data_IF_235893717466
#
_entry.id   IF_235893717466
#
_cell.length_a   1.000
_cell.length_b   1.000
_cell.length_c   1.000
_cell.angle_alpha   90.00
_cell.angle_beta   90.00
_cell.angle_gamma   90.00
#
_symmetry.space_group_name_H-M   'P 1'
#
loop_
_entity.id
_entity.type
_entity.pdbx_description
1 polymer ?
#
# COMPACT_ATOMS: atom_id res chain seq x y z
N UNK A 1 -18.24 9.34 21.35
CA UNK A 1 -18.83 9.61 22.95
C UNK A 1 -17.79 9.77 23.62
N UNK A 2 -17.47 11.41 23.70
CA UNK A 2 -16.02 12.20 24.20
C UNK A 2 -16.35 12.59 25.26
N UNK A 3 -15.83 12.15 26.30
CA UNK A 3 -15.65 12.06 27.72
C UNK A 3 -14.40 13.06 27.94
N UNK A 4 -15.27 14.69 28.42
CA UNK A 4 -14.30 15.72 28.66
C UNK A 4 -14.18 15.82 30.22
N UNK A 5 -13.05 15.60 30.61
CA UNK A 5 -13.10 15.41 32.64
C UNK A 5 -11.66 15.74 32.73
N UNK A 6 -10.73 16.55 32.85
CA UNK A 6 -11.06 17.55 34.43
C UNK A 6 -10.18 18.76 33.91
N UNK A 7 -10.84 19.88 34.85
CA UNK A 7 -10.13 21.07 34.85
C UNK A 7 -9.06 22.66 33.84
N UNK A 8 -10.18 23.07 33.66
CA UNK A 8 -9.60 24.71 33.75
C UNK A 8 -9.35 25.13 35.19
N UNK A 9 -7.68 25.39 35.21
CA UNK A 9 -7.66 26.44 36.16
C UNK A 9 -6.93 28.03 35.13
N UNK A 10 -7.49 28.52 35.10
CA UNK A 10 -7.60 30.29 34.59
C UNK A 10 -6.19 30.79 35.17
N UNK A 11 -5.30 30.62 34.54
CA UNK A 11 -4.10 32.03 34.80
C UNK A 11 -3.29 32.65 33.55
N UNK A 12 -3.63 33.38 33.57
CA UNK A 12 -3.58 34.59 32.22
C UNK A 12 -1.94 33.98 31.52
N UNK A 13 -2.00 34.81 30.39
CA UNK A 13 -0.52 34.58 29.30
C UNK A 13 1.02 34.02 30.03
N UNK A 14 1.20 32.68 30.17
CA UNK A 14 2.33 32.32 30.85
C UNK A 14 3.37 32.76 30.09
N UNK A 15 4.18 33.96 30.35
CA UNK A 15 5.26 34.64 29.60
C UNK A 15 6.55 33.72 30.25
N UNK A 16 7.26 34.07 29.18
CA UNK A 16 8.96 33.26 29.77
C UNK A 16 9.77 34.53 30.38
N UNK A 17 11.03 34.46 30.36
CA UNK A 17 11.54 35.60 31.39
C UNK A 17 11.73 36.64 30.75
N UNK A 18 11.82 36.35 29.67
CA UNK A 18 11.29 37.27 27.86
C UNK A 18 10.09 38.41 27.58
N UNK A 19 9.28 37.71 28.41
CA UNK A 19 8.07 38.20 28.00
C UNK A 19 7.17 37.88 27.19
N UNK A 20 7.65 37.09 26.13
CA UNK A 20 7.00 36.56 25.06
C UNK A 20 6.50 35.12 25.48
N UNK A 21 5.07 34.37 24.86
CA UNK A 21 4.98 33.14 25.16
C UNK A 21 5.63 31.99 25.62
N UNK A 22 5.59 31.36 26.26
CA UNK A 22 5.84 29.72 26.32
C UNK A 22 4.95 28.96 25.35
N UNK A 23 5.88 28.12 24.74
CA UNK A 23 5.75 26.89 23.91
C UNK A 23 5.40 25.36 25.33
N UNK A 24 4.38 24.67 25.21
CA UNK A 24 4.80 23.08 25.57
C UNK A 24 5.19 22.23 25.11
N UNK A 25 6.05 21.17 25.50
CA UNK A 25 6.62 20.42 24.57
C UNK A 25 6.66 18.99 25.70
N UNK A 26 7.11 17.66 24.90
CA UNK A 26 6.93 16.83 25.35
C UNK A 26 8.63 16.16 25.58
N UNK A 27 8.90 15.73 26.92
CA UNK A 27 10.35 15.04 27.11
C UNK A 27 10.16 13.57 26.35
N UNK A 28 11.04 13.50 25.12
CA UNK A 28 11.52 12.37 24.88
C UNK A 28 12.88 11.71 25.49
N UNK A 29 13.08 12.30 26.91
CA UNK A 29 14.12 11.45 27.16
C UNK A 29 14.02 10.09 27.68
N UNK A 30 15.18 9.13 27.76
CA UNK A 30 14.95 7.95 29.36
C UNK A 30 14.39 8.57 30.46
N UNK A 31 14.98 9.74 31.14
CA UNK A 31 14.82 10.24 32.53
C UNK A 31 13.57 11.12 32.65
N UNK A 32 12.61 11.31 31.64
CA UNK A 32 11.76 11.89 31.67
C UNK A 32 10.62 11.50 30.51
N UNK A 33 10.82 10.44 30.23
CA UNK A 33 9.85 10.21 29.16
C UNK A 33 8.08 10.10 28.89
N UNK A 34 7.81 10.91 27.77
CA UNK A 34 6.50 11.72 27.73
C UNK A 34 5.95 12.60 28.80
N UNK A 35 6.78 13.20 30.09
CA UNK A 35 6.53 14.53 30.42
C UNK A 35 6.63 15.71 29.94
N UNK A 36 5.12 16.20 30.18
CA UNK A 36 5.11 17.87 30.03
C UNK A 36 5.90 18.97 30.59
N UNK A 37 6.63 19.42 29.64
CA UNK A 37 7.26 21.06 29.70
C UNK A 37 7.42 21.89 28.91
N UNK A 38 6.88 23.22 29.78
CA UNK A 38 7.06 24.46 29.23
C UNK A 38 8.64 25.04 28.99
N UNK A 39 8.73 25.65 27.65
CA UNK A 39 9.90 26.30 27.01
C UNK A 39 9.33 28.19 26.27
N UNK A 40 10.37 28.82 26.53
CA UNK A 40 10.30 30.25 25.48
C UNK A 40 9.85 29.75 24.21
N UNK A 41 8.97 29.87 23.71
CA UNK A 41 8.80 30.59 22.04
C UNK A 41 10.02 30.51 21.08
N UNK A 42 10.69 30.94 21.57
CA UNK A 42 12.48 31.16 20.48
C UNK A 42 13.26 29.75 21.28
N UNK A 43 12.91 28.81 21.78
CA UNK A 43 13.69 27.30 21.87
C UNK A 43 13.55 27.17 20.90
N UNK A 44 14.40 26.81 20.17
CA UNK A 44 14.18 25.71 19.33
C UNK A 44 14.35 24.06 19.33
N UNK A 45 13.81 23.12 19.35
CA UNK A 45 13.69 22.06 19.07
C UNK A 45 13.61 21.48 20.80
N UNK A 46 13.24 22.53 21.81
CA UNK A 46 13.16 21.88 23.04
C UNK A 46 14.75 22.58 23.81
N UNK A 47 15.88 23.36 22.85
CA UNK A 47 17.17 24.17 23.17
C UNK A 47 16.82 24.85 23.83
N UNK A 48 16.64 25.27 25.09
CA UNK A 48 16.31 26.57 25.62
C UNK A 48 17.32 27.52 26.14
N UNK A 49 18.94 26.85 25.59
CA UNK A 49 19.68 28.22 25.45
C UNK A 49 19.87 28.94 23.92
N UNK A 50 18.71 28.76 23.27
CA UNK A 50 18.14 29.52 22.18
C UNK A 50 17.27 30.56 22.67
N UNK A 51 16.89 30.28 23.15
CA UNK A 51 15.87 31.70 23.82
C UNK A 51 16.17 32.16 25.34
N UNK A 52 15.49 32.65 25.91
CA UNK A 52 15.69 33.44 27.39
C UNK A 52 16.26 31.84 28.11
N UNK A 53 16.24 30.80 28.54
CA UNK A 53 16.59 29.81 29.31
C UNK A 53 15.23 29.60 30.03
N UNK A 54 14.01 29.93 29.81
CA UNK A 54 12.89 29.77 30.11
C UNK A 54 12.42 28.29 30.16
N UNK A 55 12.30 27.15 31.51
CA UNK A 55 11.78 26.36 31.97
C UNK A 55 11.79 25.20 32.50
N UNK A 56 9.69 25.16 32.70
CA UNK A 56 9.45 24.68 33.61
C UNK A 56 8.60 23.15 33.52
N UNK A 57 8.67 22.25 34.29
CA UNK A 57 8.09 21.41 34.13
C UNK A 57 6.22 21.36 34.30
N UNK A 58 5.63 20.57 33.69
CA UNK A 58 3.72 21.23 33.47
C UNK A 58 3.25 19.59 34.53
N UNK A 59 4.06 18.70 34.19
CA UNK A 59 3.65 17.55 34.32
C UNK A 59 4.13 17.07 35.95
N UNK A 60 3.42 16.43 36.94
CA UNK A 60 4.61 15.58 38.12
C UNK A 60 5.65 14.84 37.49
N UNK A 61 6.60 14.71 38.50
CA UNK A 61 7.40 13.95 38.12
C UNK A 61 7.16 12.42 38.10
N UNK A 62 7.25 11.64 37.13
CA UNK A 62 6.78 10.34 36.87
C UNK A 62 7.56 9.54 37.71
N UNK A 63 6.72 7.98 38.53
CA UNK A 63 7.80 7.11 39.56
C UNK A 63 8.10 6.35 38.18
N UNK A 64 9.27 5.59 39.08
CA UNK A 64 10.14 4.97 38.13
C UNK A 64 9.80 4.04 37.47
N UNK A 65 8.55 3.10 37.73
CA UNK A 65 8.07 2.11 36.82
C UNK A 65 7.43 2.62 35.93
N UNK A 66 6.86 3.99 35.92
CA UNK A 66 5.93 4.70 35.28
C UNK A 66 7.33 5.36 33.69
N UNK A 67 8.09 5.32 34.45
CA UNK A 67 9.47 5.62 33.03
C UNK A 67 9.82 4.45 32.42
N UNK A 68 10.28 3.69 33.20
CA UNK A 68 10.40 2.26 32.69
C UNK A 68 9.36 1.39 31.42
N UNK A 69 8.10 1.35 31.97
CA UNK A 69 7.21 1.35 31.28
C UNK A 69 6.71 1.96 29.96
N UNK A 70 7.06 3.48 29.67
CA UNK A 70 6.94 4.50 28.85
C UNK A 70 8.51 4.06 28.00
N UNK A 71 9.43 3.87 28.77
CA UNK A 71 10.68 3.86 27.61
C UNK A 71 11.22 2.13 26.91
N UNK A 72 10.12 1.34 27.59
CA UNK A 72 10.24 -0.06 26.93
C UNK A 72 8.83 -0.27 25.57
N UNK A 73 8.18 0.39 25.85
CA UNK A 73 6.77 0.87 25.12
C UNK A 73 7.71 1.61 23.87
N UNK A 74 8.37 2.50 23.81
CA UNK A 74 9.43 3.60 22.99
C UNK A 74 9.65 2.48 22.36
N UNK A 75 10.89 1.90 22.90
CA UNK A 75 11.48 0.51 22.33
C UNK A 75 10.71 -0.24 21.44
N UNK A 76 9.80 -0.33 21.57
CA UNK A 76 8.82 -1.52 20.93
C UNK A 76 8.32 -0.93 19.82
N UNK A 77 8.02 0.19 19.77
CA UNK A 77 7.18 1.36 18.78
C UNK A 77 8.21 1.34 18.09
N UNK A 78 9.74 1.25 18.32
CA UNK A 78 11.30 1.73 17.37
C UNK A 78 11.20 0.52 16.45
N UNK A 79 11.15 -0.29 17.20
CA UNK A 79 11.26 -1.89 16.45
C UNK A 79 10.19 -2.08 14.99
N UNK A 80 9.09 -2.25 16.04
CA UNK A 80 7.89 -2.15 15.21
C UNK A 80 7.63 -1.39 13.66
N UNK A 81 8.54 0.11 13.93
CA UNK A 81 8.06 0.90 12.61
C UNK A 81 9.58 0.59 11.87
N UNK A 82 10.61 0.06 12.17
CA UNK A 82 11.55 -0.76 11.44
C UNK A 82 11.19 -2.22 11.31
N UNK A 83 10.42 -2.96 11.25
CA UNK A 83 9.72 -4.19 10.63
C UNK A 83 8.94 -3.89 9.35
N UNK A 84 8.17 -3.09 9.96
CA UNK A 84 7.03 -2.09 8.89
C UNK A 84 8.00 -1.91 7.70
N UNK A 85 8.75 -1.03 7.73
CA UNK A 85 9.64 -0.71 7.05
C UNK A 85 10.09 -1.70 5.63
N UNK A 86 10.80 -2.73 6.63
CA UNK A 86 11.17 -3.68 6.04
C UNK A 86 10.10 -4.45 5.28
N UNK A 87 9.20 -4.81 5.87
CA UNK A 87 7.86 -5.77 5.01
C UNK A 87 7.21 -4.48 4.04
N UNK A 88 6.68 -3.30 4.20
CA UNK A 88 6.65 -2.75 3.16
C UNK A 88 7.51 -2.79 2.02
N UNK A 89 9.10 -3.11 1.91
CA UNK A 89 9.38 -2.80 1.19
C UNK A 89 9.67 -4.09 0.55
N UNK A 90 9.72 -5.60 0.85
CA UNK A 90 8.95 -6.99 0.67
C UNK A 90 7.99 -6.98 -0.44
N UNK A 91 6.47 -6.10 0.59
CA UNK A 91 5.40 -6.07 -0.53
C UNK A 91 5.48 -5.42 -1.73
N UNK A 92 6.54 -4.02 -1.96
CA UNK A 92 6.71 -3.47 -2.96
C UNK A 92 7.61 -4.29 -4.07
N UNK A 93 8.40 -4.94 -3.58
CA UNK A 93 9.26 -5.80 -4.36
C UNK A 93 8.59 -7.14 -5.20
N UNK A 94 7.61 -7.76 -4.29
CA UNK A 94 6.88 -8.97 -5.08
C UNK A 94 5.70 -8.26 -5.25
N UNK A 95 5.55 -7.53 -5.68
CA UNK A 95 4.26 -6.94 -6.24
C UNK A 95 4.75 -6.47 -8.20
N UNK A 96 6.24 -6.12 -8.02
CA UNK A 96 6.37 -5.87 -8.88
C UNK A 96 7.34 -7.41 -9.91
N UNK A 97 7.83 -8.44 -9.16
CA UNK A 97 7.73 -9.75 -9.73
C UNK A 97 6.41 -10.48 -9.69
N UNK A 98 5.46 -10.27 -9.21
CA UNK A 98 3.81 -10.55 -9.53
C UNK A 98 3.66 -10.11 -10.71
N UNK A 99 3.31 -8.84 -11.09
CA UNK A 99 3.02 -7.70 -12.35
C UNK A 99 3.59 -8.76 -13.70
N UNK A 100 5.20 -8.76 -13.39
CA UNK A 100 6.20 -9.26 -14.31
C UNK A 100 4.89 -10.65 -14.92
N UNK A 101 5.25 -11.71 -13.78
CA UNK A 101 4.41 -13.29 -13.90
C UNK A 101 3.04 -12.31 -14.55
N UNK A 102 2.13 -12.14 -14.29
CA UNK A 102 1.19 -11.53 -14.67
C UNK A 102 1.12 -11.14 -16.37
N UNK A 103 2.31 -10.31 -16.47
CA UNK A 103 2.71 -10.20 -17.90
C UNK A 103 2.64 -11.35 -18.73
N UNK A 104 3.33 -12.18 -18.21
CA UNK A 104 3.92 -13.25 -18.83
C UNK A 104 2.48 -14.38 -19.24
N UNK A 105 1.81 -14.53 -18.10
CA UNK A 105 0.87 -15.41 -18.33
C UNK A 105 -0.44 -14.65 -19.42
N UNK A 106 -0.39 -13.64 -19.58
CA UNK A 106 -1.28 -12.68 -20.30
C UNK A 106 -0.69 -13.18 -21.83
N UNK A 107 0.31 -12.53 -22.13
CA UNK A 107 1.14 -13.48 -23.26
C UNK A 107 1.19 -14.88 -23.59
N UNK A 108 1.06 -15.68 -22.80
CA UNK A 108 0.97 -17.52 -22.97
C UNK A 108 -0.40 -17.52 -23.51
N UNK A 109 -1.55 -17.26 -22.49
CA UNK A 109 -2.70 -16.78 -23.35
C UNK A 109 -3.45 -16.57 -23.96
N UNK A 110 -2.12 -15.42 -24.93
CA UNK A 110 -3.24 -14.66 -26.01
C UNK A 110 -2.59 -16.04 -27.04
N UNK A 111 -1.34 -16.12 -27.12
CA UNK A 111 -0.98 -17.82 -27.50
C UNK A 111 -1.57 -18.46 -27.84
N UNK A 112 -2.30 -19.29 -26.93
CA UNK A 112 -3.19 -20.45 -26.90
C UNK A 112 -4.54 -20.22 -27.37
N UNK A 113 -4.87 -18.87 -27.37
CA UNK A 113 -6.18 -18.34 -28.36
C UNK A 113 -6.16 -17.99 -29.64
N UNK A 114 -4.80 -17.65 -30.10
CA UNK A 114 -4.34 -17.36 -31.47
C UNK A 114 -4.29 -19.06 -32.05
N UNK A 115 -3.65 -19.97 -31.51
CA UNK A 115 -3.42 -21.46 -32.06
C UNK A 115 -4.74 -21.90 -32.06
N UNK A 116 -5.80 -21.55 -30.86
CA UNK A 116 -7.12 -22.21 -31.23
C UNK A 116 -7.98 -21.63 -32.09
N UNK A 117 -8.03 -20.80 -32.95
CA UNK A 117 -8.76 -20.04 -33.28
C UNK A 117 -8.15 -20.67 -34.98
N UNK A 118 -6.67 -20.70 -35.00
CA UNK A 118 -6.39 -20.88 -36.24
C UNK A 118 -6.36 -22.62 -36.61
N UNK A 119 -6.28 -23.18 -35.31
CA UNK A 119 -7.03 -24.55 -36.03
C UNK A 119 -8.95 -24.57 -35.89
N UNK A 120 -9.48 -23.84 -35.09
CA UNK A 120 -10.94 -23.81 -35.71
C UNK A 120 -11.23 -23.39 -37.02
N UNK A 121 -10.11 -22.42 -37.69
CA UNK A 121 -10.49 -21.53 -39.02
C UNK A 121 -10.00 -23.07 -39.96
N UNK A 122 -8.58 -23.84 -39.70
CA UNK A 122 -8.18 -24.27 -40.88
C UNK A 122 -8.98 -25.81 -40.57
N UNK A 123 -10.17 -26.10 -39.79
CA UNK A 123 -11.37 -27.41 -39.58
C UNK A 123 -12.46 -26.83 -40.81
N UNK A 124 -12.74 -25.47 -40.77
CA UNK A 124 -14.01 -24.90 -41.35
C UNK A 124 -13.96 -24.81 -42.73
N UNK A 125 -12.26 -25.09 -43.18
CA UNK A 125 -11.73 -24.58 -44.58
C UNK A 125 -12.29 -25.78 -45.25
N UNK A 126 -11.21 -27.03 -44.38
CA UNK A 126 -11.50 -28.44 -45.03
C UNK A 126 -12.81 -28.72 -44.85
N UNK A 127 -13.69 -28.72 -43.99
CA UNK A 127 -15.09 -28.97 -44.13
C UNK A 127 -15.95 -28.25 -45.39
N UNK A 128 -15.12 -26.97 -45.49
CA UNK A 128 -15.80 -26.45 -46.87
C UNK A 128 -15.35 -26.91 -48.33
N UNK A 129 -14.03 -27.49 -48.32
CA UNK A 129 -13.52 -28.28 -49.38
C UNK A 129 -14.29 -29.66 -49.10
N UNK A 130 -14.34 -30.46 -48.40
CA UNK A 130 -14.79 -31.40 -48.35
C UNK A 130 -16.31 -31.33 -48.91
N UNK A 131 -17.01 -30.76 -48.48
CA UNK A 131 -18.98 -30.40 -48.53
C UNK A 131 -18.55 -30.15 -50.47
N UNK A 132 -18.07 -28.93 -50.89
CA UNK A 132 -18.08 -28.94 -52.17
C UNK A 132 -17.30 -30.09 -53.44
N UNK A 133 -16.05 -30.38 -52.94
CA UNK A 133 -15.71 -32.09 -53.39
C UNK A 133 -16.96 -32.81 -53.68
N UNK A 134 -17.32 -33.83 -52.18
CA UNK A 134 -18.73 -34.27 -52.47
C UNK A 134 -20.14 -33.48 -53.22
N UNK A 135 -20.25 -32.38 -53.21
CA UNK A 135 -21.54 -31.61 -53.84
C UNK A 135 -20.73 -32.01 -55.53
N UNK A 136 -20.12 -31.71 -55.88
CA UNK A 136 -19.30 -32.30 -57.42
C UNK A 136 -19.52 -33.62 -57.89
N UNK A 137 -18.63 -34.41 -56.99
CA UNK A 137 -19.27 -35.91 -57.20
C UNK A 137 -20.52 -36.40 -57.39
N UNK A 138 -21.56 -36.07 -56.82
CA UNK A 138 -23.27 -35.94 -56.84
C UNK A 138 -23.33 -35.75 -58.19
N UNK A 139 -23.33 -34.45 -58.83
CA UNK A 139 -23.82 -33.46 -59.60
C UNK A 139 -23.23 -34.52 -61.16
N UNK A 140 -21.87 -34.82 -61.31
CA UNK A 140 -21.28 -35.46 -62.74
C UNK A 140 -21.90 -36.64 -61.92
N UNK A 141 -21.95 -37.54 -61.04
CA UNK A 141 -22.18 -38.90 -60.91
C UNK A 141 -24.40 -38.96 -61.59
N UNK A 142 -24.73 -37.71 -61.33
CA UNK A 142 -26.08 -37.50 -61.70
C UNK A 142 -26.26 -37.61 -63.35
N UNK A 143 -25.18 -36.47 -63.96
CA UNK A 143 -25.05 -36.36 -65.51
C UNK A 143 -24.77 -37.60 -66.18
N UNK A 144 -24.11 -38.80 -65.29
CA UNK A 144 -23.37 -39.68 -66.26
C UNK A 144 -24.71 -40.75 -66.36
N UNK A 145 -25.38 -40.55 -64.91
CA UNK A 145 -27.04 -40.71 -64.87
C UNK A 145 -27.65 -40.78 -66.14
N UNK A 146 -28.36 -39.43 -66.32
CA UNK A 146 -29.03 -39.19 -67.40
C UNK A 146 -28.83 -39.05 -68.62
N UNK A 147 -26.83 -39.26 -69.17
CA UNK A 147 -26.60 -39.03 -70.88
C UNK A 147 -26.91 -40.38 -70.98
N UNK A 148 -26.94 -42.16 -69.84
CA UNK A 148 -27.11 -43.39 -70.17
C UNK A 148 -28.62 -43.53 -70.32
N UNK A 149 -29.94 -42.70 -69.62
CA UNK A 149 -31.12 -42.80 -70.24
C UNK A 149 -31.40 -41.98 -71.32
N UNK A 150 -30.92 -41.38 -71.59
CA UNK A 150 -31.31 -40.98 -73.11
C UNK A 150 -30.20 -41.22 -74.50
N UNK A 151 -29.98 -42.46 -74.37
CA UNK A 151 -28.54 -43.10 -75.37
C UNK A 151 -29.41 -44.70 -75.14
#
# INVERSE_FOLDING_TARGET
MSRSCCQSSDEGPRKCFCGAPVTYLTSWTRNNPGRGFETCRWSRNGNIADGCNFFRWVDKPQTDWQKEVINDLITERDRLLRERAVLKDKVKYLTIERNKVLVDVDKYRGLDVVEDGTRVASRSVLNKFKLTRMSFCVVVSLIVVLMKLFS
#
